data_IF_003068005267
#
_entry.id   IF_003068005267
#
_cell.length_a   1.000
_cell.length_b   1.000
_cell.length_c   1.000
_cell.angle_alpha   90.00
_cell.angle_beta   90.00
_cell.angle_gamma   90.00
#
_symmetry.space_group_name_H-M   'P 1'
#
loop_
_entity.id
_entity.type
_entity.pdbx_description
1 polymer ?
#
# COMPACT_ATOMS: atom_id res chain seq x y z
N UNK A 1 17.41 -21.02 44.31
CA UNK A 1 16.61 -19.42 44.16
C UNK A 1 16.95 -17.78 43.82
N UNK A 2 17.91 -17.20 43.06
CA UNK A 2 18.47 -16.19 42.79
C UNK A 2 17.27 -15.05 42.71
N UNK A 3 16.37 -14.60 44.10
CA UNK A 3 15.85 -12.83 43.54
C UNK A 3 16.79 -11.66 43.00
N UNK A 4 16.11 -11.68 42.15
CA UNK A 4 16.86 -10.35 41.13
C UNK A 4 15.98 -9.38 41.77
N UNK A 5 16.27 -8.22 42.44
CA UNK A 5 15.82 -7.14 42.89
C UNK A 5 15.74 -6.31 41.74
N UNK A 6 14.30 -5.94 40.64
CA UNK A 6 14.58 -5.48 39.95
C UNK A 6 13.78 -3.95 40.42
N UNK A 7 15.42 -2.95 40.96
CA UNK A 7 15.04 -1.68 41.13
C UNK A 7 14.89 -0.94 40.18
N UNK A 8 13.48 -0.20 39.85
CA UNK A 8 13.16 0.80 38.79
C UNK A 8 14.28 1.23 38.84
N UNK A 9 15.23 2.25 37.82
CA UNK A 9 15.91 2.91 37.44
C UNK A 9 14.67 4.28 37.54
N UNK A 10 14.76 5.05 37.94
CA UNK A 10 13.66 6.28 38.07
C UNK A 10 14.92 7.31 37.50
N UNK A 11 14.39 7.88 36.19
CA UNK A 11 15.27 8.66 35.47
C UNK A 11 14.79 9.78 36.12
N UNK A 12 16.22 10.60 36.56
CA UNK A 12 15.95 12.09 37.28
C UNK A 12 15.36 12.97 36.00
N UNK A 13 14.91 14.06 36.38
CA UNK A 13 14.31 14.81 35.67
C UNK A 13 15.88 15.59 35.48
N UNK A 14 16.67 15.66 35.95
CA UNK A 14 17.45 16.67 35.30
C UNK A 14 18.26 15.87 34.24
N UNK A 15 18.16 14.55 34.06
CA UNK A 15 18.53 14.17 32.59
C UNK A 15 18.22 14.10 31.43
N UNK A 16 17.15 14.68 31.83
CA UNK A 16 15.63 15.02 30.68
C UNK A 16 16.23 16.04 30.24
N UNK A 17 17.29 17.18 31.18
CA UNK A 17 17.28 18.48 30.34
C UNK A 17 18.55 18.32 30.21
N UNK A 18 19.52 17.60 30.58
CA UNK A 18 20.95 17.17 29.96
C UNK A 18 20.62 16.74 28.71
N UNK A 19 19.84 16.18 27.90
CA UNK A 19 20.12 15.69 27.00
C UNK A 19 19.40 16.61 25.39
N UNK A 20 18.42 17.79 26.14
CA UNK A 20 18.56 18.69 25.42
C UNK A 20 19.61 19.90 25.42
N UNK A 21 20.24 19.93 26.41
CA UNK A 21 21.26 21.09 26.28
C UNK A 21 22.65 20.76 26.15
N UNK A 22 23.23 19.13 26.34
CA UNK A 22 24.45 18.74 26.32
C UNK A 22 24.32 17.97 25.13
N UNK A 23 25.17 18.43 24.27
CA UNK A 23 25.30 18.18 22.45
C UNK A 23 26.33 16.86 22.76
N UNK A 24 27.82 16.86 23.69
CA UNK A 24 28.61 15.80 24.50
C UNK A 24 27.49 14.99 24.79
N UNK A 25 27.11 14.91 25.89
CA UNK A 25 26.14 13.54 26.26
C UNK A 25 24.99 13.19 25.59
N UNK A 26 24.46 14.10 24.64
CA UNK A 26 23.53 13.31 23.23
C UNK A 26 24.54 12.79 22.76
N UNK A 27 25.80 12.90 22.19
CA UNK A 27 26.62 11.89 21.22
C UNK A 27 26.75 10.64 21.95
N UNK A 28 27.34 10.87 22.90
CA UNK A 28 26.99 9.59 23.88
C UNK A 28 26.01 8.49 23.90
N UNK A 29 25.36 9.19 24.51
CA UNK A 29 24.13 8.53 24.29
C UNK A 29 23.71 7.75 23.29
N UNK A 30 23.77 8.40 21.98
CA UNK A 30 22.92 7.80 20.53
C UNK A 30 23.30 6.67 20.46
N UNK A 31 24.76 6.49 20.53
CA UNK A 31 25.28 5.11 19.72
C UNK A 31 24.71 3.72 20.74
N UNK A 32 24.89 3.93 21.80
CA UNK A 32 24.00 2.45 22.53
C UNK A 32 22.98 2.97 22.66
N UNK A 33 22.01 3.81 22.42
CA UNK A 33 20.67 4.25 22.18
C UNK A 33 20.05 3.38 21.00
N UNK A 34 20.96 3.80 20.17
CA UNK A 34 20.74 3.62 18.60
C UNK A 34 20.07 1.69 18.48
N UNK A 35 21.10 0.92 18.78
CA UNK A 35 21.00 -0.32 18.93
C UNK A 35 19.87 -1.42 19.05
N UNK A 36 19.46 -0.63 21.01
CA UNK A 36 18.40 -0.99 21.69
C UNK A 36 17.15 -0.08 21.04
N UNK A 37 17.62 0.79 20.45
CA UNK A 37 16.15 1.49 19.93
C UNK A 37 15.26 0.42 18.23
N UNK A 38 16.41 0.30 17.69
CA UNK A 38 16.39 -0.50 16.47
C UNK A 38 15.87 -2.07 16.69
N UNK A 39 16.27 -2.47 17.90
CA UNK A 39 15.72 -3.73 18.16
C UNK A 39 14.41 -3.90 18.56
N UNK A 40 13.99 -2.73 19.48
CA UNK A 40 12.61 -2.74 20.43
C UNK A 40 11.55 -1.86 18.66
N UNK A 41 12.32 -1.60 18.44
CA UNK A 41 11.21 -0.52 16.53
C UNK A 41 10.75 -2.24 15.80
N UNK A 42 11.84 -2.70 15.84
CA UNK A 42 11.63 -4.16 15.31
C UNK A 42 10.69 -5.06 15.28
N UNK A 43 10.67 -5.18 16.94
CA UNK A 43 10.06 -6.23 17.62
C UNK A 43 8.76 -5.49 17.74
N UNK A 44 8.57 -4.13 17.62
CA UNK A 44 7.29 -3.33 17.43
C UNK A 44 6.45 -3.64 16.16
N UNK A 45 7.63 -3.55 15.15
CA UNK A 45 7.04 -4.22 13.88
C UNK A 45 6.25 -5.17 13.74
N UNK A 46 7.36 -6.00 14.13
CA UNK A 46 7.09 -7.72 13.56
C UNK A 46 5.93 -7.93 14.66
N UNK A 47 5.76 -7.23 15.64
CA UNK A 47 4.39 -7.85 16.37
C UNK A 47 2.94 -6.65 16.16
N UNK A 48 2.98 -5.96 15.04
CA UNK A 48 2.24 -5.17 14.63
C UNK A 48 1.69 -4.14 15.83
N UNK A 49 2.81 -3.88 16.75
CA UNK A 49 1.99 -3.16 17.91
C UNK A 49 2.13 -1.45 17.45
N UNK A 50 1.22 -1.17 17.05
CA UNK A 50 0.71 -0.26 16.16
C UNK A 50 1.07 1.28 16.90
N UNK A 51 0.65 1.12 18.11
CA UNK A 51 0.61 1.85 18.96
C UNK A 51 2.04 1.98 19.67
N UNK A 52 2.59 1.50 20.18
CA UNK A 52 4.26 1.06 20.17
C UNK A 52 5.12 1.56 19.19
N UNK A 53 4.48 1.51 17.86
CA UNK A 53 5.41 1.86 16.76
C UNK A 53 5.40 3.33 16.44
N UNK A 54 4.24 3.84 17.27
CA UNK A 54 3.78 5.54 17.04
C UNK A 54 5.14 6.60 18.01
N UNK A 55 4.67 6.03 19.03
CA UNK A 55 5.41 6.11 20.02
C UNK A 55 7.08 6.40 20.25
N UNK A 56 7.41 5.05 19.78
CA UNK A 56 8.59 5.07 19.06
C UNK A 56 9.42 5.95 18.27
N UNK A 57 8.67 6.41 17.22
CA UNK A 57 9.30 7.66 16.07
C UNK A 57 9.09 9.04 16.90
N UNK A 58 8.26 8.83 18.03
CA UNK A 58 8.48 10.19 18.68
C UNK A 58 9.45 10.40 19.67
N UNK A 59 10.02 9.31 19.72
CA UNK A 59 11.27 8.99 21.06
C UNK A 59 12.55 9.30 19.91
N UNK A 60 12.58 9.61 18.77
CA UNK A 60 13.91 9.63 18.14
C UNK A 60 14.65 10.69 18.09
N UNK A 61 13.91 11.54 18.25
CA UNK A 61 14.69 13.58 18.27
C UNK A 61 15.88 12.82 19.63
N UNK A 62 16.09 11.99 20.06
CA UNK A 62 17.51 11.99 21.30
C UNK A 62 18.85 11.64 20.38
N UNK A 63 18.68 10.66 19.17
CA UNK A 63 19.33 10.15 18.24
C UNK A 63 20.52 10.74 17.25
N UNK A 64 21.00 10.90 17.04
CA UNK A 64 22.33 11.65 16.21
C UNK A 64 21.73 11.43 15.08
N UNK A 65 22.07 12.25 14.06
CA UNK A 65 21.82 12.13 12.79
C UNK A 65 22.88 10.88 12.08
N UNK A 66 24.20 10.86 12.95
CA UNK A 66 25.14 9.75 12.07
C UNK A 66 24.80 8.15 13.26
N UNK A 67 23.64 8.19 13.32
CA UNK A 67 23.53 6.98 13.67
C UNK A 67 21.97 6.97 13.62
N UNK A 68 21.19 7.32 12.99
CA UNK A 68 19.89 7.14 12.38
C UNK A 68 19.99 5.84 11.73
N UNK A 69 21.12 5.54 10.99
CA UNK A 69 20.82 4.75 10.01
C UNK A 69 20.75 3.57 10.75
N UNK A 70 21.58 3.45 11.89
CA UNK A 70 21.75 2.48 12.86
C UNK A 70 20.61 1.88 13.62
N UNK A 71 19.93 2.92 14.02
CA UNK A 71 18.53 2.98 14.12
C UNK A 71 16.91 2.31 14.01
N UNK A 72 17.53 2.66 12.47
CA UNK A 72 16.64 2.06 11.42
C UNK A 72 16.65 0.70 10.88
N UNK A 73 18.30 0.52 10.59
CA UNK A 73 18.36 -0.58 10.16
C UNK A 73 17.69 -2.09 10.18
N UNK A 74 16.80 -2.02 11.33
CA UNK A 74 16.03 -3.59 10.95
C UNK A 74 14.60 -3.52 10.37
N UNK A 75 14.10 -1.91 10.78
CA UNK A 75 12.80 -1.67 10.22
C UNK A 75 12.72 -1.41 8.83
N UNK A 76 14.23 -0.91 8.42
CA UNK A 76 14.11 -1.03 6.74
C UNK A 76 14.12 -2.50 6.61
N UNK A 77 14.92 -3.41 6.84
CA UNK A 77 14.89 -4.77 6.28
C UNK A 77 13.14 -5.58 6.77
N UNK A 78 12.78 -5.37 7.55
CA UNK A 78 11.50 -5.34 7.35
C UNK A 78 10.57 -5.07 6.66
N UNK A 79 10.64 -3.76 6.16
CA UNK A 79 9.67 -2.91 5.03
C UNK A 79 10.35 -3.22 3.61
N UNK A 80 11.99 -3.54 3.48
CA UNK A 80 12.14 -4.74 2.39
C UNK A 80 11.45 -5.91 2.24
N UNK A 81 11.56 -6.72 3.33
CA UNK A 81 10.85 -8.06 3.18
C UNK A 81 8.94 -7.89 3.04
N UNK A 82 8.70 -6.85 3.49
CA UNK A 82 7.28 -6.85 3.29
C UNK A 82 7.29 -6.14 1.61
N UNK A 83 7.76 -5.82 0.97
CA UNK A 83 7.92 -5.32 -0.63
C UNK A 83 8.54 -6.33 -1.08
N UNK A 84 9.26 -6.82 -0.72
CA UNK A 84 9.30 -8.44 -1.77
C UNK A 84 8.25 -9.75 -1.77
N UNK A 85 7.23 -9.61 -0.45
CA UNK A 85 5.94 -10.29 -0.29
C UNK A 85 5.11 -9.87 -1.19
N UNK A 86 5.10 -8.59 -1.49
CA UNK A 86 4.08 -7.91 -2.35
C UNK A 86 3.94 -7.74 -3.28
N UNK A 87 5.54 -7.85 -3.96
CA UNK A 87 5.90 -8.20 -5.41
C UNK A 87 5.79 -9.67 -5.90
N UNK A 88 6.44 -10.51 -4.91
CA UNK A 88 5.73 -11.87 -4.94
C UNK A 88 4.21 -12.40 -5.42
N UNK A 89 3.62 -11.61 -4.57
CA UNK A 89 2.18 -11.70 -4.70
C UNK A 89 1.54 -11.24 -6.33
N UNK A 90 1.97 -9.93 -6.26
CA UNK A 90 1.69 -9.35 -7.36
C UNK A 90 1.99 -10.16 -8.77
N UNK A 91 2.99 -10.55 -8.84
CA UNK A 91 3.88 -11.92 -9.75
C UNK A 91 2.66 -13.08 -9.98
N UNK A 92 2.59 -13.67 -8.80
CA UNK A 92 1.73 -14.42 -8.84
C UNK A 92 0.54 -14.57 -8.85
N UNK A 93 -0.45 -13.24 -8.73
CA UNK A 93 -1.30 -13.15 -8.96
C UNK A 93 -1.89 -12.96 -10.48
N UNK A 94 -1.24 -13.00 -11.73
CA UNK A 94 -1.21 -13.19 -13.06
C UNK A 94 -2.14 -14.72 -13.04
N UNK A 95 -0.55 -15.79 -12.93
CA UNK A 95 -1.37 -16.82 -13.00
C UNK A 95 -2.38 -17.86 -11.99
N UNK A 96 -2.48 -17.00 -10.92
CA UNK A 96 -3.46 -17.77 -9.76
C UNK A 96 -4.32 -16.32 -9.06
N UNK A 97 -5.19 -16.74 -8.83
CA UNK A 97 -6.52 -15.90 -8.03
C UNK A 97 -5.26 -15.83 -6.36
N UNK A 98 -5.21 -14.39 -6.00
CA UNK A 98 -4.45 -14.50 -5.39
C UNK A 98 -5.87 -13.91 -4.14
N UNK A 99 -6.26 -14.51 -2.94
CA UNK A 99 -7.31 -14.29 -2.29
C UNK A 99 -6.81 -13.22 -0.57
N UNK A 100 -7.90 -12.06 -0.76
CA UNK A 100 -7.46 -11.04 0.13
C UNK A 100 -7.73 -11.81 1.99
N UNK A 101 -8.19 -12.80 1.59
CA UNK A 101 -8.60 -12.99 3.47
C UNK A 101 -8.62 -14.16 4.19
N UNK A 102 -7.82 -15.17 3.64
CA UNK A 102 -8.15 -16.46 4.29
C UNK A 102 -6.94 -17.40 4.92
N UNK A 103 -4.97 -17.20 4.56
CA UNK A 103 -4.09 -17.49 5.16
C UNK A 103 -3.74 -16.37 6.17
N UNK A 104 -3.54 -16.60 7.06
CA UNK A 104 -2.91 -15.88 8.29
C UNK A 104 -1.51 -15.46 8.00
N UNK A 105 -1.22 -16.47 7.02
CA UNK A 105 0.45 -15.98 6.29
C UNK A 105 0.68 -15.27 5.65
N UNK A 106 -0.34 -14.45 4.78
CA UNK A 106 -0.16 -13.43 3.55
C UNK A 106 -1.47 -12.51 3.21
N UNK A 107 -1.80 -12.35 4.50
CA UNK A 107 -3.32 -11.54 3.87
C UNK A 107 -2.65 -9.85 3.82
N UNK A 108 -3.19 -9.31 2.72
CA UNK A 108 -3.11 -8.15 2.43
C UNK A 108 -3.78 -7.74 3.67
N UNK A 109 -3.33 -6.65 4.60
CA UNK A 109 -4.15 -6.66 6.35
C UNK A 109 -4.50 -5.32 6.12
N UNK A 110 -5.22 -4.69 6.30
CA UNK A 110 -5.88 -2.88 6.66
C UNK A 110 -4.34 -2.44 7.54
N UNK A 111 -3.83 -3.22 8.49
CA UNK A 111 -2.53 -2.80 9.17
C UNK A 111 -1.24 -2.46 8.25
N UNK A 112 -1.18 -2.86 6.90
CA UNK A 112 -0.09 -2.66 5.74
C UNK A 112 -0.35 -1.04 5.78
N UNK A 113 -1.19 -0.52 5.01
CA UNK A 113 -1.47 1.02 5.13
C UNK A 113 -0.80 1.35 6.17
N UNK A 114 -1.58 1.04 7.52
CA UNK A 114 -1.34 2.21 9.12
C UNK A 114 0.03 1.94 9.08
N UNK A 115 0.77 0.71 9.31
CA UNK A 115 2.36 0.66 9.55
C UNK A 115 3.09 1.67 8.49
N UNK A 116 2.84 1.39 6.61
CA UNK A 116 3.61 1.94 6.60
C UNK A 116 3.76 4.06 6.23
N UNK A 117 2.24 4.22 6.95
CA UNK A 117 2.06 5.41 6.67
C UNK A 117 2.47 6.43 8.11
N UNK A 118 2.52 5.33 9.14
CA UNK A 118 3.55 5.74 10.23
C UNK A 118 5.10 5.70 9.94
N UNK A 119 5.67 4.83 9.40
CA UNK A 119 7.23 5.10 8.90
C UNK A 119 7.60 6.44 8.82
N UNK A 120 8.82 7.07 8.81
CA UNK A 120 9.18 8.11 8.09
C UNK A 120 9.44 8.12 6.76
N UNK A 121 9.61 9.39 6.85
CA UNK A 121 9.85 9.94 4.67
C UNK A 121 10.82 8.78 4.23
N UNK A 122 11.86 8.66 5.20
CA UNK A 122 12.88 7.54 4.56
C UNK A 122 12.53 6.55 3.74
N UNK A 123 11.66 5.99 4.25
CA UNK A 123 10.54 4.70 3.95
C UNK A 123 9.57 5.11 2.96
N UNK A 124 9.40 5.85 1.95
CA UNK A 124 8.77 6.73 0.82
C UNK A 124 8.74 5.44 -0.12
N UNK A 125 10.02 4.82 -0.73
CA UNK A 125 10.09 4.30 -1.50
C UNK A 125 9.59 2.81 -1.59
N UNK A 126 9.74 2.21 0.19
CA UNK A 126 8.94 1.09 0.03
C UNK A 126 7.72 0.95 -0.07
N UNK A 127 6.88 1.94 0.78
CA UNK A 127 5.30 2.36 -0.01
C UNK A 127 5.08 2.54 -0.78
N UNK A 128 5.33 3.36 -1.96
CA UNK A 128 5.38 3.58 -3.63
C UNK A 128 5.28 2.06 -3.74
N UNK A 129 6.48 0.89 -3.65
CA UNK A 129 6.54 -0.05 -4.00
C UNK A 129 5.41 -1.06 -3.58
N UNK A 130 4.99 -1.11 -2.66
CA UNK A 130 4.27 -1.86 -2.20
C UNK A 130 2.59 -1.18 -2.78
N UNK A 131 2.40 0.06 -2.71
CA UNK A 131 1.02 0.30 -3.64
C UNK A 131 1.44 -0.17 -5.18
N UNK A 132 2.36 0.42 -5.65
CA UNK A 132 2.91 -0.38 -7.14
C UNK A 132 2.34 -1.82 -7.49
N UNK A 133 2.77 -2.85 -6.05
CA UNK A 133 2.41 -4.16 -6.34
C UNK A 133 0.79 -4.52 -5.87
N UNK A 134 0.48 -3.42 -5.16
CA UNK A 134 -1.50 -3.83 -5.04
C UNK A 134 -2.02 -3.52 -6.21
N UNK A 135 -1.37 -1.91 -6.79
CA UNK A 135 -1.96 -2.12 -8.48
C UNK A 135 -1.95 -2.82 -9.36
N UNK A 136 -0.84 -3.98 -9.86
CA UNK A 136 -0.50 -4.94 -10.39
C UNK A 136 -1.62 -5.92 -9.88
N UNK A 137 -1.62 -6.17 -8.71
CA UNK A 137 -2.78 -7.42 -8.40
C UNK A 137 -4.53 -6.83 -8.83
N UNK A 138 -4.71 -5.67 -8.72
CA UNK A 138 -6.00 -4.89 -8.88
C UNK A 138 -6.43 -5.25 -10.23
N UNK A 139 -5.21 -4.84 -10.97
CA UNK A 139 -5.13 -4.89 -12.62
C UNK A 139 -5.49 -6.82 -12.91
N UNK A 140 -4.67 -7.69 -12.39
CA UNK A 140 -4.56 -9.02 -12.64
C UNK A 140 -5.39 -9.65 -12.21
N UNK A 141 -6.60 -9.22 -11.02
CA UNK A 141 -7.95 -10.05 -10.70
C UNK A 141 -8.40 -9.47 -10.57
N UNK A 142 -8.65 -8.63 -12.30
CA UNK A 142 -10.27 -8.02 -13.31
C UNK A 142 -9.65 -8.30 -14.63
N UNK A 143 -8.41 -8.62 -14.84
CA UNK A 143 -8.21 -8.92 -16.51
C UNK A 143 -8.02 -10.32 -16.31
N UNK A 144 -7.24 -10.97 -15.73
CA UNK A 144 -6.76 -12.36 -15.59
C UNK A 144 -7.81 -13.40 -15.01
N UNK A 145 -8.79 -12.44 -14.08
CA UNK A 145 -9.40 -13.51 -13.28
C UNK A 145 -10.90 -13.08 -13.59
N UNK A 146 -11.39 -12.15 -13.98
CA UNK A 146 -12.45 -11.29 -14.01
C UNK A 146 -13.12 -11.33 -12.93
N UNK A 147 -12.46 -11.18 -11.83
CA UNK A 147 -12.81 -10.38 -10.25
C UNK A 147 -13.05 -9.19 -10.03
N UNK A 148 -13.65 -8.20 -10.21
CA UNK A 148 -14.02 -6.59 -10.49
C UNK A 148 -13.72 -6.81 -9.07
N UNK A 149 -14.73 -6.71 -8.60
CA UNK A 149 -15.16 -7.02 -6.48
C UNK A 149 -13.63 -7.22 -5.51
N UNK A 150 -13.02 -8.27 -5.72
CA UNK A 150 -11.56 -7.86 -5.46
C UNK A 150 -10.80 -7.05 -6.00
N UNK A 151 -10.59 -6.59 -7.26
CA UNK A 151 -9.49 -5.68 -7.86
C UNK A 151 -10.31 -4.21 -7.13
N UNK A 152 -11.43 -3.82 -7.12
CA UNK A 152 -12.15 -2.95 -6.20
C UNK A 152 -11.71 -2.64 -4.61
N UNK A 153 -12.11 -4.41 -4.39
CA UNK A 153 -11.13 -4.14 -2.74
C UNK A 153 -9.68 -3.88 -2.19
N UNK A 154 -8.92 -4.03 -3.21
CA UNK A 154 -7.60 -4.05 -3.41
C UNK A 154 -7.49 -2.51 -3.94
N UNK A 155 -8.43 -2.01 -4.60
CA UNK A 155 -7.59 -0.58 -4.89
C UNK A 155 -8.43 0.29 -4.00
N UNK A 156 -9.38 0.29 -3.14
CA UNK A 156 -9.60 0.76 -1.69
C UNK A 156 -8.66 0.25 -0.79
N UNK A 157 -8.20 -0.30 -0.26
CA UNK A 157 -6.85 -0.25 0.48
C UNK A 157 -5.54 0.18 -0.39
N UNK A 158 -5.43 0.75 -1.41
CA UNK A 158 -4.56 1.62 -2.46
C UNK A 158 -4.89 3.02 -1.51
N UNK A 159 -6.27 3.57 -1.68
CA UNK A 159 -6.49 4.87 -1.20
C UNK A 159 -6.36 5.07 0.45
N UNK A 160 -5.61 4.20 1.35
CA UNK A 160 -5.81 3.84 2.39
C UNK A 160 -4.40 4.38 2.70
N UNK A 161 -3.25 4.76 1.99
CA UNK A 161 -1.86 5.33 1.76
C UNK A 161 -1.91 6.56 1.72
N UNK A 162 -1.35 7.32 2.74
CA UNK A 162 -0.70 8.32 2.98
C UNK A 162 0.01 8.94 2.07
N UNK A 163 0.45 9.54 1.10
CA UNK A 163 1.84 10.63 0.77
C UNK A 163 2.23 11.83 1.20
N UNK A 164 2.94 12.09 2.05
CA UNK A 164 3.24 13.34 2.83
C UNK A 164 3.44 14.68 1.90
N UNK A 165 3.70 14.15 0.44
CA UNK A 165 4.35 14.96 -0.54
C UNK A 165 3.02 14.70 -1.48
N UNK A 166 2.72 15.96 -1.70
CA UNK A 166 1.67 16.75 -2.93
C UNK A 166 1.55 15.64 -4.22
N UNK A 167 2.70 16.42 -4.68
CA UNK A 167 3.12 15.54 -6.20
C UNK A 167 2.87 14.08 -6.48
N UNK A 168 3.84 13.09 -5.26
CA UNK A 168 3.54 11.71 -5.60
C UNK A 168 2.08 11.23 -4.99
N UNK A 169 1.41 11.94 -4.30
CA UNK A 169 0.08 11.60 -3.70
C UNK A 169 -0.95 11.62 -5.48
N UNK A 170 -0.46 13.10 -5.90
CA UNK A 170 -1.66 13.32 -7.16
C UNK A 170 -1.03 12.37 -8.10
N UNK A 171 -0.31 12.16 -8.22
CA UNK A 171 0.28 11.18 -9.25
C UNK A 171 -0.53 9.75 -9.24
N UNK A 172 -0.37 9.18 -7.50
CA UNK A 172 -0.72 7.75 -7.38
C UNK A 172 -2.44 8.06 -7.17
N UNK A 173 -2.82 8.77 -6.63
CA UNK A 173 -4.20 9.25 -7.08
C UNK A 173 -4.98 9.40 -8.31
N UNK A 174 -4.61 9.82 -9.38
CA UNK A 174 -4.62 10.14 -11.01
C UNK A 174 -4.88 8.78 -11.07
N UNK A 175 -3.82 8.00 -10.94
CA UNK A 175 -3.43 6.43 -11.42
C UNK A 175 -4.50 5.52 -10.96
N UNK A 176 -5.43 5.50 -9.24
CA UNK A 176 -5.99 4.94 -8.96
C UNK A 176 -7.17 5.16 -9.72
N UNK A 177 -7.32 6.99 -9.77
CA UNK A 177 -8.57 6.98 -10.87
C UNK A 177 -9.02 6.42 -12.02
N UNK A 178 -7.80 6.38 -12.79
CA UNK A 178 -8.06 6.01 -14.36
C UNK A 178 -8.08 4.40 -14.13
N UNK A 179 -7.44 3.69 -13.69
CA UNK A 179 -7.47 2.35 -12.94
C UNK A 179 -8.72 1.98 -12.96
N UNK A 180 -9.86 2.72 -12.17
CA UNK A 180 -10.71 2.35 -11.38
C UNK A 180 -11.94 2.94 -12.53
N UNK A 181 -11.82 4.14 -13.34
CA UNK A 181 -12.77 4.59 -14.70
C UNK A 181 -12.52 3.66 -15.77
N UNK A 182 -11.19 2.60 -15.86
CA UNK A 182 -11.36 1.71 -16.85
C UNK A 182 -12.15 0.90 -16.22
N UNK A 183 -11.52 -0.29 -15.14
CA UNK A 183 -12.40 -0.93 -14.95
C UNK A 183 -14.00 -0.81 -14.74
N UNK A 184 -14.73 0.51 -14.55
CA UNK A 184 -16.14 0.84 -14.77
C UNK A 184 -17.25 0.82 -16.02
N UNK A 185 -15.53 1.53 -17.28
CA UNK A 185 -15.81 1.16 -18.57
C UNK A 185 -15.94 0.13 -19.10
N UNK A 186 -15.04 -1.10 -19.11
CA UNK A 186 -14.76 -2.14 -19.30
C UNK A 186 -16.00 -3.14 -18.21
N UNK A 187 -17.06 -2.90 -17.44
CA UNK A 187 -18.07 -3.43 -16.94
C UNK A 187 -19.23 -3.29 -17.97
N UNK A 188 -19.43 -1.65 -17.95
CA UNK A 188 -20.55 -1.03 -18.80
C UNK A 188 -20.44 -1.73 -20.04
N UNK A 189 -19.36 -1.84 -20.86
CA UNK A 189 -19.21 -2.45 -21.83
C UNK A 189 -18.84 -3.85 -22.39
N UNK A 190 -18.97 -4.74 -21.25
CA UNK A 190 -18.88 -6.08 -20.86
C UNK A 190 -19.86 -7.01 -22.16
N UNK A 191 -20.82 -6.60 -21.87
CA UNK A 191 -22.12 -7.33 -23.26
C UNK A 191 -22.07 -7.33 -24.26
N UNK A 192 -21.65 -5.39 -24.46
CA UNK A 192 -21.35 -5.50 -25.95
C UNK A 192 -19.68 -5.67 -26.31
N UNK A 193 -19.29 -5.81 -25.90
CA UNK A 193 -17.82 -6.55 -26.44
C UNK A 193 -17.38 -8.10 -26.58
N UNK A 194 -18.43 -8.64 -25.72
CA UNK A 194 -18.60 -10.45 -25.65
C UNK A 194 -19.89 -10.50 -26.54
N UNK A 195 -20.99 -9.31 -27.18
CA UNK A 195 -21.23 -9.53 -28.34
C UNK A 195 -20.53 -9.33 -29.42
N UNK A 196 -19.69 -8.29 -29.96
CA UNK A 196 -18.46 -7.86 -31.15
C UNK A 196 -18.11 -8.99 -31.28
N UNK A 197 -17.60 -9.67 -30.11
CA UNK A 197 -16.48 -11.34 -30.62
C UNK A 197 -17.43 -12.29 -30.65
N UNK A 198 -18.32 -12.55 -30.29
CA UNK A 198 -19.04 -13.87 -30.14
C UNK A 198 -19.96 -13.97 -31.87
N UNK A 199 -20.38 -13.23 -32.41
CA UNK A 199 -20.90 -12.91 -33.44
C UNK A 199 -22.53 -13.28 -33.50
N UNK A 200 -23.21 -13.03 -31.84
CA UNK A 200 -24.29 -13.38 -31.86
C UNK A 200 -24.86 -12.16 -31.58
N UNK A 201 -25.60 -11.65 -32.33
CA UNK A 201 -26.52 -10.59 -32.46
C UNK A 201 -27.62 -9.89 -30.79
N UNK A 202 -26.72 -8.75 -30.54
CA UNK A 202 -27.39 -8.11 -29.46
C UNK A 202 -28.37 -7.79 -29.56
N UNK A 203 -29.74 -8.59 -28.27
CA UNK A 203 -30.74 -9.07 -28.48
C UNK A 203 -31.69 -7.40 -27.47
N UNK A 204 -30.73 -6.60 -26.98
CA UNK A 204 -31.52 -5.49 -26.65
C UNK A 204 -30.79 -4.29 -26.75
N UNK A 205 -31.24 -3.10 -27.52
CA UNK A 205 -30.96 -1.67 -27.26
C UNK A 205 -30.32 -0.83 -26.58
N UNK A 206 -29.48 -0.55 -26.93
CA UNK A 206 -28.32 0.56 -25.50
C UNK A 206 -29.19 1.30 -25.27
N UNK A 207 -29.30 1.31 -24.04
CA UNK A 207 -30.39 3.11 -23.19
C UNK A 207 -29.01 4.12 -23.59
N UNK A 208 -30.13 4.74 -24.80
CA UNK A 208 -29.76 6.04 -25.46
C UNK A 208 -29.90 5.90 -26.70
N UNK A 209 -30.24 5.11 -27.74
CA UNK A 209 -30.37 5.42 -29.20
C UNK A 209 -32.05 6.41 -29.45
N UNK A 210 -32.03 7.19 -29.53
CA UNK A 210 -33.22 8.12 -30.43
C UNK A 210 -33.26 7.66 -31.51
N UNK A 211 -34.14 6.52 -31.91
CA UNK A 211 -34.08 6.29 -33.43
C UNK A 211 -34.61 7.21 -34.16
N UNK A 212 -33.84 7.51 -35.03
CA UNK A 212 -34.69 8.82 -36.10
C UNK A 212 -34.95 8.00 -37.15
N UNK A 213 -36.53 8.09 -37.21
CA UNK A 213 -37.11 7.07 -38.40
C UNK A 213 -36.88 7.98 -39.62
N UNK A 214 -35.97 7.63 -40.48
CA UNK A 214 -36.19 7.77 -42.02
C UNK A 214 -36.29 6.43 -43.03
N UNK A 215 -37.26 7.13 -43.42
CA UNK A 215 -38.02 6.39 -44.58
C UNK A 215 -37.22 5.51 -45.53
N UNK A 216 -36.95 3.88 -45.54
CA UNK A 216 -36.56 3.60 -46.58
C UNK A 216 -37.25 3.16 -47.41
N UNK A 217 -37.20 4.42 -48.66
CA UNK A 217 -37.45 3.71 -49.86
C UNK A 217 -36.02 4.59 -50.62
N UNK A 218 -34.58 3.75 -51.41
CA UNK A 218 -34.51 4.20 -52.40
C UNK A 218 -32.72 3.34 -52.88
N UNK A 219 -33.79 2.13 -53.72
CA UNK A 219 -32.73 1.79 -54.73
C UNK A 219 -31.51 1.01 -54.58
N UNK A 220 -31.71 -0.37 -55.18
CA UNK A 220 -30.64 -1.14 -55.72
C UNK A 220 -30.36 -0.56 -56.93
N UNK A 221 -29.05 -0.29 -57.20
CA UNK A 221 -28.50 -0.81 -58.70
C UNK A 221 -26.69 -0.74 -58.52
N UNK A 222 -26.31 -2.05 -59.23
CA UNK A 222 -25.44 -2.23 -59.37
C UNK A 222 -24.22 -1.50 -59.89
N UNK A 223 -23.05 -1.84 -60.20
CA UNK A 223 -21.74 -1.23 -61.19
C UNK A 223 -20.52 -1.69 -60.70
N UNK A 224 -20.28 -2.46 -61.29
CA UNK A 224 -18.59 -3.11 -62.04
C UNK A 224 -17.56 -2.86 -61.21
#
# INVERSE_FOLDING_TARGET
>A
MLATSSTPMTISPLTLALLDEDEGFRAFLSKPFAAQYNALLTRAIDKRAMAVVEVLFDGRRWVEVEDLDKCLTGAYKRAGQLVEIMKQLAYESDSRLVELARSSECSISADIPALLNLLPVQFRGHQTQVVGALRSMAINCHNAHQQTEMSRGILLLCKQFHFKKSGVERATQEGLRQDAELIAYNEKYKDFLTCFFCGSAPTTNPPGSKTIHGDPSVICSRGN
#
